data_IF_094785258481
#
_entry.id   IF_094785258481
#
_cell.length_a   1.000
_cell.length_b   1.000
_cell.length_c   1.000
_cell.angle_alpha   90.00
_cell.angle_beta   90.00
_cell.angle_gamma   90.00
#
_symmetry.space_group_name_H-M   'P 1'
#
loop_
_entity.id
_entity.type
_entity.pdbx_description
1 polymer ?
#
# COMPACT_ATOMS: atom_id res chain seq x y z
N UNK A 1 -32.91 -5.94 -1.23
CA UNK A 1 -31.40 -6.83 -0.50
C UNK A 1 -30.66 -7.25 -1.82
N UNK A 2 -30.89 -7.51 -2.60
CA UNK A 2 -30.14 -7.85 -4.04
C UNK A 2 -28.92 -6.91 -3.99
N UNK A 3 -29.34 -5.33 -4.83
CA UNK A 3 -28.35 -4.05 -4.88
C UNK A 3 -27.83 -4.13 -3.94
N UNK A 4 -28.24 -3.86 -2.43
CA UNK A 4 -27.55 -3.39 -1.43
C UNK A 4 -26.48 -4.49 -1.22
N UNK A 5 -26.56 -6.14 -1.23
CA UNK A 5 -24.77 -6.59 -1.44
C UNK A 5 -24.08 -6.66 -2.43
N UNK A 6 -24.91 -5.88 -3.90
CA UNK A 6 -23.66 -5.56 -5.01
C UNK A 6 -23.05 -4.44 -4.48
N UNK A 7 -23.59 -3.74 -4.05
CA UNK A 7 -22.76 -2.33 -3.95
C UNK A 7 -21.81 -2.77 -2.44
N UNK A 8 -22.36 -3.47 -1.67
CA UNK A 8 -21.39 -3.58 -0.44
C UNK A 8 -20.14 -4.35 -0.87
N UNK A 9 -20.34 -5.43 -1.79
CA UNK A 9 -19.52 -6.21 -2.12
C UNK A 9 -18.64 -5.04 -3.52
N UNK A 10 -19.05 -4.69 -3.88
CA UNK A 10 -18.22 -3.83 -4.90
C UNK A 10 -17.07 -2.52 -4.53
N UNK A 11 -17.94 -2.11 -3.40
CA UNK A 11 -17.22 -1.44 -2.25
C UNK A 11 -15.72 -1.99 -1.42
N UNK A 12 -16.25 -2.95 -1.28
CA UNK A 12 -14.81 -4.08 -0.63
C UNK A 12 -13.82 -4.30 -1.62
N UNK A 13 -14.15 -5.15 -3.20
CA UNK A 13 -13.55 -5.12 -4.01
C UNK A 13 -12.87 -3.82 -4.04
N UNK A 14 -13.29 -2.22 -4.34
CA UNK A 14 -12.91 -1.21 -4.93
C UNK A 14 -11.16 -0.71 -3.69
N UNK A 15 -11.87 -1.38 -2.32
CA UNK A 15 -10.85 -0.89 -1.72
C UNK A 15 -9.98 -1.99 -1.50
N UNK A 16 -10.00 -3.15 -1.91
CA UNK A 16 -9.09 -4.07 -1.86
C UNK A 16 -7.85 -4.01 -2.84
N UNK A 17 -8.64 -3.73 -4.42
CA UNK A 17 -7.97 -2.81 -5.23
C UNK A 17 -7.07 -1.97 -5.28
N UNK A 18 -7.51 -0.33 -4.76
CA UNK A 18 -6.84 0.43 -4.40
C UNK A 18 -5.84 0.42 -3.27
N UNK A 19 -5.90 -0.42 -1.96
CA UNK A 19 -4.79 -1.03 -1.40
C UNK A 19 -3.73 -1.42 -2.02
N UNK A 20 -4.26 -2.72 -2.41
CA UNK A 20 -3.54 -3.04 -3.64
C UNK A 20 -2.31 -2.76 -4.39
N UNK A 21 -2.70 -1.65 -5.03
CA UNK A 21 -2.19 -0.92 -6.24
C UNK A 21 -1.20 0.16 -5.19
N UNK A 22 -1.60 0.49 -4.41
CA UNK A 22 -1.14 2.07 -3.33
C UNK A 22 0.66 0.71 -2.78
N UNK A 23 0.64 -0.28 -1.97
CA UNK A 23 1.30 -1.58 -1.71
C UNK A 23 2.38 -1.86 -2.68
N UNK A 24 2.04 -1.95 -3.73
CA UNK A 24 2.10 -2.40 -4.93
C UNK A 24 3.33 -1.06 -5.16
N UNK A 25 2.71 -0.02 -5.39
CA UNK A 25 3.54 1.28 -5.91
C UNK A 25 4.62 1.62 -4.70
N UNK A 26 4.22 1.79 -4.01
CA UNK A 26 4.80 1.75 -2.35
C UNK A 26 6.26 0.45 -2.24
N UNK A 27 6.02 -0.54 -2.61
CA UNK A 27 6.91 -1.36 -2.64
C UNK A 27 7.94 -1.45 -3.81
N UNK A 28 7.90 -0.52 -5.04
CA UNK A 28 8.67 -0.63 -6.04
C UNK A 28 9.41 -0.35 -5.96
N UNK A 29 10.39 -0.04 -5.49
CA UNK A 29 11.77 0.31 -5.29
C UNK A 29 12.19 0.52 -6.26
N UNK A 30 12.19 0.08 -7.36
CA UNK A 30 12.92 0.65 -8.62
C UNK A 30 12.52 2.33 -8.76
N UNK A 31 11.27 2.33 -8.78
CA UNK A 31 11.05 3.33 -9.15
C UNK A 31 11.72 4.65 -8.80
N UNK A 32 12.05 4.53 -7.37
CA UNK A 32 12.71 5.54 -6.76
C UNK A 32 14.49 5.47 -7.26
N UNK A 33 14.43 4.41 -7.37
CA UNK A 33 15.83 4.29 -7.38
C UNK A 33 16.25 5.03 -9.13
N UNK A 34 15.59 4.69 -9.95
CA UNK A 34 15.56 5.50 -11.18
C UNK A 34 15.17 7.25 -11.04
N UNK A 35 14.75 7.68 -9.82
CA UNK A 35 14.40 9.19 -9.77
C UNK A 35 15.62 9.38 -9.19
N UNK A 36 16.16 8.81 -8.20
CA UNK A 36 17.73 9.02 -7.55
C UNK A 36 18.79 9.34 -8.42
N UNK A 37 19.04 8.73 -9.68
CA UNK A 37 19.47 9.44 -10.61
C UNK A 37 19.12 10.30 -11.68
N UNK A 38 17.66 10.31 -11.97
CA UNK A 38 16.82 11.42 -13.03
C UNK A 38 17.15 12.54 -12.29
N UNK A 39 16.50 12.68 -11.55
CA UNK A 39 16.29 13.99 -9.94
C UNK A 39 17.39 14.35 -9.72
N UNK A 40 18.97 13.84 -9.89
CA UNK A 40 20.32 13.96 -9.21
C UNK A 40 20.17 14.28 -7.92
N UNK A 41 19.19 13.05 -7.04
CA UNK A 41 19.49 13.15 -5.74
C UNK A 41 20.57 13.38 -5.05
N UNK A 42 21.40 12.22 -5.29
CA UNK A 42 23.13 12.64 -4.58
C UNK A 42 23.77 13.89 -4.45
N UNK A 43 23.93 14.27 -5.53
CA UNK A 43 24.39 15.58 -5.77
C UNK A 43 23.69 16.82 -5.25
N UNK A 44 22.25 16.74 -4.78
CA UNK A 44 21.77 17.97 -4.03
C UNK A 44 21.60 17.18 -2.70
N UNK A 45 21.91 16.28 -2.75
CA UNK A 45 21.79 15.61 -0.99
C UNK A 45 23.41 15.89 -0.12
N UNK A 46 24.41 15.36 -1.15
CA UNK A 46 25.63 14.76 -0.94
C UNK A 46 25.53 13.93 -0.61
N UNK A 47 25.06 12.82 -0.55
CA UNK A 47 24.70 11.83 0.09
C UNK A 47 25.19 10.39 -1.29
N UNK A 48 25.89 9.44 -0.92
CA UNK A 48 25.75 8.47 -2.05
C UNK A 48 25.12 8.09 -2.30
N UNK A 49 24.59 7.64 -3.57
CA UNK A 49 23.79 6.95 -4.00
C UNK A 49 23.27 5.68 -3.14
N UNK A 50 24.60 4.75 -2.78
CA UNK A 50 24.06 3.27 -2.24
C UNK A 50 23.67 4.13 -0.48
N UNK A 51 24.03 5.22 0.21
CA UNK A 51 23.58 5.35 1.12
C UNK A 51 21.73 5.87 0.97
N UNK A 52 21.70 6.58 0.29
CA UNK A 52 20.33 7.14 -0.28
C UNK A 52 19.71 5.56 -0.41
N UNK A 53 20.01 4.64 -1.43
CA UNK A 53 19.25 3.42 -1.44
C UNK A 53 19.00 2.99 -0.16
N UNK A 54 20.04 2.44 0.59
CA UNK A 54 20.38 1.58 1.74
C UNK A 54 19.38 1.98 2.79
N UNK A 55 19.15 3.35 2.97
CA UNK A 55 18.33 4.09 4.01
C UNK A 55 16.50 4.24 3.09
N UNK A 56 16.09 4.24 2.06
CA UNK A 56 14.93 4.05 1.39
C UNK A 56 14.62 2.37 1.30
N UNK A 57 15.35 1.94 1.02
CA UNK A 57 14.91 0.12 1.55
C UNK A 57 14.36 -0.32 3.17
N UNK A 58 15.01 0.30 3.67
CA UNK A 58 15.07 0.27 5.47
C UNK A 58 13.51 0.91 5.52
N UNK A 59 13.29 2.23 4.97
CA UNK A 59 12.14 2.96 5.37
C UNK A 59 10.89 1.93 4.85
N UNK A 60 10.91 1.32 3.56
CA UNK A 60 9.81 0.86 3.06
C UNK A 60 9.52 -0.09 3.88
N UNK A 61 10.86 -1.35 3.76
CA UNK A 61 10.41 -2.25 4.60
C UNK A 61 9.79 -2.82 5.48
N UNK A 62 10.63 -1.20 6.88
CA UNK A 62 9.77 -0.44 8.49
C UNK A 62 8.24 -0.01 8.17
N UNK A 63 7.88 0.49 6.51
CA UNK A 63 6.31 0.84 6.61
C UNK A 63 5.38 -0.47 6.02
N UNK A 64 6.13 -1.62 5.34
CA UNK A 64 5.12 -2.70 4.97
C UNK A 64 5.02 -3.88 5.65
N UNK A 65 6.46 -3.79 6.08
CA UNK A 65 7.01 -5.57 6.47
C UNK A 65 6.71 -5.39 7.90
N UNK A 66 6.19 -6.31 8.94
CA UNK A 66 5.91 -6.45 10.30
C UNK A 66 6.83 -7.61 10.90
N UNK A 67 8.09 -7.32 10.35
CA UNK A 67 9.13 -8.22 10.97
C UNK A 67 10.47 -7.04 11.86
N UNK A 68 10.41 -6.06 11.35
CA UNK A 68 10.70 -4.52 11.48
C UNK A 68 10.12 -4.16 12.58
N UNK A 69 10.69 -4.22 13.66
CA UNK A 69 10.36 -3.83 15.05
C UNK A 69 10.59 -2.34 15.13
N UNK A 70 11.58 -1.30 14.60
CA UNK A 70 12.03 -0.50 15.23
C UNK A 70 12.65 0.40 14.11
N UNK A 71 12.15 1.89 14.27
CA UNK A 71 12.90 2.49 13.35
C UNK A 71 14.38 3.48 13.33
N UNK A 72 15.26 3.03 12.60
CA UNK A 72 16.25 3.31 12.57
C UNK A 72 16.97 3.67 11.48
N UNK A 73 17.27 4.57 10.70
CA UNK A 73 18.00 4.38 9.43
C UNK A 73 19.38 4.22 9.48
N UNK A 74 19.83 2.87 8.63
CA UNK A 74 21.19 2.68 8.97
C UNK A 74 22.19 3.30 8.86
N UNK A 75 21.80 4.67 7.92
CA UNK A 75 23.52 5.68 7.96
C UNK A 75 22.76 6.53 8.37
N UNK A 76 21.90 7.09 8.38
CA UNK A 76 21.10 8.56 8.61
C UNK A 76 20.71 8.92 10.09
N UNK A 77 20.41 10.04 10.80
CA UNK A 77 19.97 10.48 11.93
C UNK A 77 18.86 10.69 11.78
N UNK A 78 18.07 9.93 12.98
CA UNK A 78 16.66 10.53 12.47
C UNK A 78 16.48 11.27 13.77
N UNK A 79 15.21 12.34 13.72
CA UNK A 79 14.92 13.25 14.65
C UNK A 79 13.97 12.51 15.48
N UNK A 80 13.32 12.94 16.74
CA UNK A 80 12.44 12.18 17.60
C UNK A 80 10.97 12.47 16.69
N UNK A 81 10.74 13.50 16.55
CA UNK A 81 9.65 13.88 15.99
C UNK A 81 9.44 12.93 14.40
N UNK A 82 10.52 12.73 13.61
CA UNK A 82 10.73 11.94 12.35
C UNK A 82 10.27 10.35 12.79
N UNK A 83 10.52 10.06 14.00
CA UNK A 83 10.61 8.60 14.12
C UNK A 83 9.18 8.40 14.70
N UNK A 84 8.44 9.64 15.73
CA UNK A 84 7.43 9.45 15.52
C UNK A 84 6.34 9.60 14.22
N UNK A 85 6.55 10.04 13.54
CA UNK A 85 6.31 10.51 12.13
C UNK A 85 5.89 8.82 11.29
N UNK A 86 7.19 8.26 11.19
CA UNK A 86 7.31 7.23 10.32
C UNK A 86 6.95 6.11 11.64
N UNK A 87 6.60 5.76 12.98
CA UNK A 87 5.60 4.91 13.13
C UNK A 87 4.17 4.85 13.21
N UNK A 88 4.02 6.74 13.02
CA UNK A 88 2.07 6.86 12.85
C UNK A 88 1.71 6.00 11.31
N UNK A 89 2.96 6.67 10.07
CA UNK A 89 2.80 5.93 8.81
C UNK A 89 2.80 4.75 8.73
N UNK A 90 3.34 4.15 9.29
CA UNK A 90 3.69 2.70 9.91
C UNK A 90 2.37 1.61 9.99
N UNK A 91 1.90 1.94 10.82
CA UNK A 91 0.56 1.86 11.90
C UNK A 91 -0.81 2.16 11.09
N UNK A 92 -0.49 3.37 10.14
CA UNK A 92 -1.70 3.25 8.99
C UNK A 92 -1.70 2.15 8.00
N UNK A 93 -0.23 1.75 7.32
CA UNK A 93 0.19 1.00 6.52
C UNK A 93 -0.51 -0.58 6.73
N UNK A 94 -0.08 -0.96 8.41
CA UNK A 94 -0.89 -2.01 8.95
C UNK A 94 -1.64 -2.07 9.01
N UNK A 95 -3.10 -1.43 9.54
CA UNK A 95 -4.42 -1.26 9.78
C UNK A 95 -4.81 -1.33 8.41
N UNK A 96 -4.86 -0.76 7.15
CA UNK A 96 -5.28 -0.58 6.11
C UNK A 96 -4.65 -2.02 5.67
N UNK A 97 -3.40 -2.34 5.63
CA UNK A 97 -3.99 -4.01 5.29
C UNK A 97 -4.29 -4.73 6.04
N UNK A 98 -4.43 -4.98 7.20
CA UNK A 98 -5.50 -5.82 8.24
C UNK A 98 -7.00 -5.36 7.50
N UNK A 99 -7.28 -4.58 7.17
CA UNK A 99 -8.24 -3.96 6.64
C UNK A 99 -8.49 -4.87 5.17
N UNK A 100 -7.90 -4.73 4.44
CA UNK A 100 -8.27 -4.50 3.25
C UNK A 100 -7.57 -6.62 2.96
N UNK A 101 -7.39 -7.23 4.04
CA UNK A 101 -7.17 -8.72 4.24
C UNK A 101 -8.58 -9.20 4.68
N UNK A 102 -9.41 -8.85 5.49
CA UNK A 102 -10.55 -8.75 5.69
C UNK A 102 -11.72 -8.49 4.65
N UNK A 103 -11.31 -7.69 3.90
CA UNK A 103 -12.08 -7.03 3.00
C UNK A 103 -12.05 -7.82 1.96
N UNK A 104 -10.75 -8.72 1.30
CA UNK A 104 -10.30 -9.71 0.13
C UNK A 104 -11.39 -10.76 0.53
N UNK A 105 -11.70 -11.26 1.66
CA UNK A 105 -12.30 -12.54 1.97
C UNK A 105 -13.60 -12.37 1.73
N UNK A 106 -14.30 -11.08 2.13
CA UNK A 106 -15.84 -10.67 1.88
C UNK A 106 -15.88 -10.94 0.07
N UNK A 107 -14.83 -10.08 -0.18
CA UNK A 107 -14.99 -10.19 -1.76
C UNK A 107 -15.00 -10.82 -2.65
N UNK A 108 -14.20 -12.35 -2.51
CA UNK A 108 -14.19 -13.56 -3.05
C UNK A 108 -15.31 -14.05 -2.48
N UNK A 109 -16.14 -13.90 -1.43
CA UNK A 109 -17.56 -14.54 -1.63
C UNK A 109 -18.25 -13.96 -1.88
N UNK A 110 -18.22 -12.65 -2.13
CA UNK A 110 -19.04 -12.04 -3.69
C UNK A 110 -19.25 -12.69 -4.76
N UNK A 111 -17.95 -12.45 -4.81
CA UNK A 111 -17.27 -13.06 -6.63
C UNK A 111 -18.21 -13.99 -6.72
N UNK A 112 -18.24 -15.29 -5.89
CA UNK A 112 -18.24 -16.56 -6.14
C UNK A 112 -19.71 -16.58 -6.41
N UNK A 113 -20.52 -15.85 -5.02
CA UNK A 113 -22.20 -15.50 -5.35
C UNK A 113 -22.48 -14.95 -6.64
N UNK A 114 -21.63 -14.17 -7.12
CA UNK A 114 -22.01 -13.41 -8.38
C UNK A 114 -21.99 -14.42 -9.69
N UNK A 115 -20.81 -15.28 -9.66
CA UNK A 115 -20.41 -16.14 -10.70
C UNK A 115 -21.72 -17.29 -10.72
N UNK A 116 -21.94 -17.76 -9.14
CA UNK A 116 -22.78 -18.79 -9.32
C UNK A 116 -24.42 -18.48 -9.59
N UNK A 117 -24.74 -16.95 -9.49
CA UNK A 117 -26.02 -15.89 -9.60
C UNK A 117 -26.01 -15.87 -11.73
N UNK A 118 -24.47 -15.98 -12.07
CA UNK A 118 -24.60 -15.17 -13.12
C UNK A 118 -25.01 -14.08 -13.23
N UNK A 119 -24.71 -13.11 -12.01
CA UNK A 119 -24.77 -11.94 -11.89
C UNK A 119 -23.68 -11.10 -12.22
N UNK A 120 -23.48 -10.55 -13.30
CA UNK A 120 -21.93 -9.68 -13.74
C UNK A 120 -22.08 -8.29 -13.00
N UNK A 121 -23.52 -7.92 -12.45
CA UNK A 121 -23.51 -6.46 -11.88
C UNK A 121 -22.42 -5.63 -10.49
N UNK A 122 -21.79 -6.92 -9.70
CA UNK A 122 -21.32 -6.93 -8.83
C UNK A 122 -20.08 -6.33 -9.76
N UNK A 123 -19.02 -6.78 -10.85
CA UNK A 123 -18.22 -6.23 -11.22
C UNK A 123 -18.26 -4.59 -12.29
N UNK A 124 -19.54 -4.44 -12.87
CA UNK A 124 -19.98 -3.37 -13.25
C UNK A 124 -20.01 -2.02 -12.48
N UNK A 125 -20.55 -2.70 -11.36
CA UNK A 125 -20.45 -1.41 -10.04
C UNK A 125 -19.25 -1.53 -9.53
N UNK A 126 -18.73 -2.11 -9.20
CA UNK A 126 -16.74 -2.09 -9.09
C UNK A 126 -16.66 -0.92 -9.82
N UNK A 127 -16.40 -1.07 -11.00
CA UNK A 127 -15.60 -0.77 -12.22
C UNK A 127 -16.52 1.07 -11.62
N UNK A 128 -17.90 1.42 -11.79
CA UNK A 128 -17.87 2.77 -11.49
C UNK A 128 -17.65 3.20 -9.95
N UNK A 129 -17.39 2.47 -9.03
CA UNK A 129 -17.21 3.09 -7.36
C UNK A 129 -15.61 3.07 -7.71
N UNK A 130 -14.73 2.85 -8.74
CA UNK A 130 -13.29 2.88 -9.07
C UNK A 130 -12.66 4.41 -9.87
N UNK A 131 -13.87 5.04 -10.38
CA UNK A 131 -13.71 6.24 -11.33
C UNK A 131 -14.20 7.56 -10.28
#
# INVERSE_FOLDING_TARGET
MKKFLNVLFSICISIVIIVGVINFTVGFKQLYYFDIDYLNISELSGLSKDDIKLNYDYLIDYNLNKNVSEFKLPTLKSSPQGKIHFEEVRNIFQNINKLAKLLLVVSLVGIILSVKNKNIKILKTTSITLI
#
